data_IF_565315200952
#
_entry.id   IF_565315200952
#
_cell.length_a   1.000
_cell.length_b   1.000
_cell.length_c   1.000
_cell.angle_alpha   90.00
_cell.angle_beta   90.00
_cell.angle_gamma   90.00
#
_symmetry.space_group_name_H-M   'P 1'
#
loop_
_entity.id
_entity.type
_entity.pdbx_description
1 polymer ?
#
# COMPACT_ATOMS: atom_id res chain seq x y z
N UNK A 1 10.13 -13.23 -20.29
CA UNK A 1 10.25 -14.37 -19.44
C UNK A 1 9.44 -13.85 -17.98
N UNK A 2 8.73 -15.19 -17.36
CA UNK A 2 7.73 -14.67 -16.21
C UNK A 2 8.68 -14.87 -15.28
N UNK A 3 7.86 -14.78 -14.29
CA UNK A 3 8.46 -15.70 -12.42
C UNK A 3 7.33 -15.61 -11.75
N UNK A 4 6.96 -16.49 -11.23
CA UNK A 4 5.73 -16.99 -10.34
C UNK A 4 6.48 -16.84 -9.10
N UNK A 5 5.78 -15.63 -7.85
CA UNK A 5 6.49 -15.82 -6.24
C UNK A 5 5.43 -16.25 -5.68
N UNK A 6 5.35 -17.11 -4.92
CA UNK A 6 3.99 -17.59 -3.98
C UNK A 6 5.05 -17.35 -2.37
N UNK A 7 3.94 -16.55 -1.75
CA UNK A 7 4.17 -16.21 -0.66
C UNK A 7 3.49 -15.89 0.38
N UNK A 8 3.45 -15.96 1.80
CA UNK A 8 2.56 -15.90 2.75
C UNK A 8 3.03 -15.39 4.41
N UNK A 9 1.98 -14.82 4.98
CA UNK A 9 2.41 -13.86 5.92
C UNK A 9 3.99 -14.38 6.92
N UNK A 10 4.63 -13.63 7.72
CA UNK A 10 5.89 -14.07 7.61
C UNK A 10 5.61 -14.29 9.60
N UNK A 11 4.34 -13.58 9.64
CA UNK A 11 4.55 -13.79 11.45
C UNK A 11 4.02 -15.07 11.53
N UNK A 12 3.41 -16.07 10.30
CA UNK A 12 2.60 -17.66 10.52
C UNK A 12 3.22 -18.19 9.22
N UNK A 13 4.39 -18.23 9.41
CA UNK A 13 5.16 -19.33 8.15
C UNK A 13 4.79 -20.60 7.99
N UNK A 14 4.36 -21.13 6.95
CA UNK A 14 3.42 -21.85 6.06
C UNK A 14 3.19 -22.49 4.54
N UNK A 15 4.59 -21.86 4.30
CA UNK A 15 4.54 -22.18 2.67
C UNK A 15 5.40 -23.70 2.62
N UNK A 16 4.39 -24.84 2.35
CA UNK A 16 5.04 -26.12 2.23
C UNK A 16 5.90 -26.01 0.99
N UNK A 17 7.45 -27.12 0.70
CA UNK A 17 7.94 -26.59 -0.34
C UNK A 17 7.41 -27.96 -1.43
N UNK A 18 6.37 -28.26 -1.23
CA UNK A 18 5.79 -29.35 -1.89
C UNK A 18 4.98 -28.74 -2.89
N UNK A 19 4.36 -27.71 -2.22
CA UNK A 19 3.44 -26.48 -3.16
C UNK A 19 4.25 -25.71 -4.27
N UNK A 20 5.08 -25.25 -4.02
CA UNK A 20 5.82 -24.51 -5.37
C UNK A 20 6.58 -25.43 -6.04
N UNK A 21 6.79 -26.73 -5.74
CA UNK A 21 7.48 -28.01 -6.52
C UNK A 21 6.37 -28.38 -7.13
N UNK A 22 5.18 -28.49 -6.79
CA UNK A 22 4.31 -29.31 -7.41
C UNK A 22 3.55 -28.40 -8.59
N UNK A 23 3.37 -26.70 -8.12
CA UNK A 23 3.48 -25.98 -9.51
C UNK A 23 4.22 -25.90 -10.50
N UNK A 24 5.76 -25.09 -10.13
CA UNK A 24 6.86 -25.73 -11.20
C UNK A 24 6.59 -26.89 -12.12
N UNK A 25 6.38 -28.04 -11.55
CA UNK A 25 6.18 -29.49 -12.53
C UNK A 25 5.32 -29.28 -13.43
N UNK A 26 3.76 -28.76 -12.82
CA UNK A 26 2.84 -28.74 -13.72
C UNK A 26 3.00 -27.94 -14.75
N UNK A 27 3.67 -26.83 -14.48
CA UNK A 27 4.05 -25.66 -15.59
C UNK A 27 4.98 -25.58 -15.77
N UNK A 28 6.02 -26.66 -16.10
CA UNK A 28 7.36 -26.47 -16.62
C UNK A 28 8.66 -25.50 -16.45
N UNK A 29 7.70 -24.97 -14.81
CA UNK A 29 9.37 -24.07 -14.60
C UNK A 29 10.42 -24.61 -13.89
N UNK A 30 11.03 -23.40 -13.93
CA UNK A 30 12.31 -23.76 -13.63
C UNK A 30 12.97 -24.12 -12.05
N UNK A 31 13.95 -24.23 -11.49
CA UNK A 31 14.16 -24.55 -10.23
C UNK A 31 13.35 -23.81 -9.13
N UNK A 32 13.05 -24.42 -7.82
CA UNK A 32 12.09 -23.42 -7.09
C UNK A 32 13.54 -22.80 -6.32
N UNK A 33 13.74 -21.32 -5.98
CA UNK A 33 14.60 -20.37 -5.21
C UNK A 33 13.84 -20.20 -4.53
N UNK A 34 14.10 -20.04 -2.96
CA UNK A 34 13.75 -19.59 -1.53
C UNK A 34 14.01 -18.75 -1.44
N UNK A 35 13.45 -17.46 -1.31
CA UNK A 35 13.86 -15.72 -1.29
C UNK A 35 13.49 -15.62 0.60
N UNK A 36 12.67 -16.41 0.90
CA UNK A 36 12.74 -16.56 2.76
C UNK A 36 11.95 -18.17 2.84
N UNK A 37 12.84 -19.10 3.83
CA UNK A 37 12.53 -20.04 3.85
C UNK A 37 11.11 -20.43 4.49
N UNK A 38 9.95 -21.31 3.87
CA UNK A 38 8.53 -21.38 4.65
C UNK A 38 7.91 -19.72 4.55
N UNK A 39 8.50 -18.69 3.84
CA UNK A 39 7.43 -17.90 3.59
C UNK A 39 7.61 -17.41 2.47
N UNK A 40 8.25 -17.89 1.80
CA UNK A 40 8.51 -16.68 0.32
C UNK A 40 9.43 -17.72 -0.61
N UNK A 41 8.80 -18.22 -1.92
CA UNK A 41 9.88 -18.72 -2.92
C UNK A 41 9.29 -18.50 -4.51
N UNK A 42 10.12 -18.49 -5.53
CA UNK A 42 9.70 -18.33 -6.30
C UNK A 42 10.28 -19.19 -7.84
N UNK A 43 9.75 -19.54 -8.95
CA UNK A 43 10.37 -20.31 -9.91
C UNK A 43 9.67 -19.48 -11.23
N UNK A 44 11.19 -19.56 -12.02
CA UNK A 44 10.98 -18.87 -13.79
C UNK A 44 10.03 -20.04 -14.63
N UNK A 45 9.03 -19.01 -15.76
CA UNK A 45 8.17 -19.63 -16.51
C UNK A 45 8.46 -18.95 -17.78
N UNK A 46 8.40 -19.84 -19.22
CA UNK A 46 8.86 -19.32 -19.95
C UNK A 46 7.06 -18.48 -20.70
N UNK A 47 6.16 -18.72 -20.28
CA UNK A 47 4.79 -18.80 -21.01
C UNK A 47 3.90 -18.23 -19.53
N UNK A 48 2.89 -17.61 -19.37
CA UNK A 48 1.80 -17.50 -17.93
C UNK A 48 0.73 -18.64 -18.40
N UNK A 49 0.65 -19.76 -17.44
CA UNK A 49 0.07 -20.95 -17.47
C UNK A 49 -1.70 -19.89 -17.87
N UNK A 50 -2.03 -21.11 -18.45
CA UNK A 50 -3.70 -20.87 -18.74
C UNK A 50 -4.77 -20.66 -17.34
N UNK A 51 -4.66 -21.60 -16.44
CA UNK A 51 -5.23 -22.35 -15.79
C UNK A 51 -4.85 -21.54 -14.31
N UNK A 52 -3.99 -20.08 -14.34
CA UNK A 52 -3.59 -19.15 -13.36
C UNK A 52 -4.39 -18.97 -12.49
N UNK A 53 -5.74 -17.85 -12.88
CA UNK A 53 -6.95 -17.90 -11.89
C UNK A 53 -7.45 -19.00 -11.04
N UNK A 54 -7.23 -20.23 -11.77
CA UNK A 54 -8.05 -21.36 -10.75
C UNK A 54 -7.39 -21.77 -9.61
N UNK A 55 -6.13 -21.59 -9.85
CA UNK A 55 -4.94 -22.11 -9.22
C UNK A 55 -4.50 -20.84 -8.49
N UNK A 56 -4.84 -19.62 -8.39
CA UNK A 56 -4.69 -18.58 -7.37
C UNK A 56 -5.41 -18.59 -6.34
N UNK A 57 -7.23 -19.02 -6.31
CA UNK A 57 -7.82 -19.37 -5.73
C UNK A 57 -7.63 -20.64 -4.79
N UNK A 58 -6.82 -21.20 -5.60
CA UNK A 58 -6.72 -22.47 -4.63
C UNK A 58 -5.53 -22.40 -3.34
N UNK A 59 -4.73 -21.22 -3.99
CA UNK A 59 -3.34 -20.64 -3.22
C UNK A 59 -4.29 -20.08 -1.91
N UNK A 60 -5.10 -18.68 -2.88
CA UNK A 60 -5.26 -18.06 -1.41
C UNK A 60 -6.19 -18.62 -0.47
N UNK A 61 -7.33 -19.91 -0.93
CA UNK A 61 -7.88 -20.68 0.27
C UNK A 61 -6.62 -21.34 1.18
N UNK A 62 -5.87 -21.47 0.36
CA UNK A 62 -4.72 -21.71 1.87
C UNK A 62 -3.52 -20.89 2.71
N UNK A 63 -3.80 -19.74 2.19
CA UNK A 63 -3.31 -18.55 2.30
C UNK A 63 -2.11 -18.08 2.36
N UNK A 64 -2.07 -18.81 0.58
CA UNK A 64 -0.34 -18.48 -0.17
C UNK A 64 -1.24 -17.16 -0.94
N UNK A 65 -0.42 -16.02 -1.30
CA UNK A 65 -0.50 -15.55 -1.91
C UNK A 65 0.03 -15.88 -3.27
N UNK A 66 -0.36 -15.74 -4.55
CA UNK A 66 0.53 -16.17 -5.68
C UNK A 66 0.61 -15.11 -7.06
N UNK A 67 1.84 -14.48 -7.49
CA UNK A 67 1.74 -13.84 -8.09
C UNK A 67 2.75 -14.09 -9.44
N UNK A 68 1.93 -13.88 -10.64
CA UNK A 68 3.02 -14.03 -12.20
C UNK A 68 2.94 -12.37 -12.44
N UNK A 69 4.18 -12.07 -12.86
CA UNK A 69 4.92 -11.11 -13.40
C UNK A 69 6.03 -11.23 -14.77
N UNK A 70 6.59 -10.49 -15.08
CA UNK A 70 7.85 -10.32 -15.85
C UNK A 70 8.82 -10.24 -15.30
N UNK A 71 9.89 -11.34 -15.32
CA UNK A 71 10.87 -11.35 -14.59
C UNK A 71 11.89 -10.07 -14.95
N UNK A 72 11.94 -9.59 -15.99
CA UNK A 72 12.80 -8.21 -16.41
C UNK A 72 12.10 -7.10 -15.96
N UNK A 73 12.90 -6.04 -15.35
CA UNK A 73 12.17 -4.66 -14.64
C UNK A 73 11.73 -5.03 -13.01
N UNK A 74 11.24 -6.06 -12.89
CA UNK A 74 10.47 -6.42 -11.62
C UNK A 74 11.28 -5.44 -10.02
N UNK A 75 12.57 -5.33 -10.18
CA UNK A 75 12.92 -4.31 -9.35
C UNK A 75 13.04 -2.85 -9.66
N UNK A 76 12.45 -2.10 -9.01
CA UNK A 76 11.42 -0.70 -9.34
C UNK A 76 12.62 -0.22 -8.56
N UNK A 77 12.62 1.49 -9.38
CA UNK A 77 13.13 2.19 -8.68
C UNK A 77 12.61 3.69 -7.93
N UNK A 78 11.54 2.95 -8.02
CA UNK A 78 10.19 4.50 -7.01
C UNK A 78 9.48 3.59 -6.36
N UNK A 79 9.37 3.01 -5.11
CA UNK A 79 7.88 3.48 -4.17
C UNK A 79 6.75 4.63 -4.15
N UNK A 80 5.49 3.89 -4.98
CA UNK A 80 4.72 5.22 -4.18
C UNK A 80 4.03 4.44 -3.23
N UNK A 81 3.68 4.98 -2.11
CA UNK A 81 2.70 4.31 -1.44
C UNK A 81 1.45 5.09 -0.71
N UNK A 82 0.13 4.70 -0.57
CA UNK A 82 -0.58 5.23 0.28
C UNK A 82 -0.28 5.12 1.48
N UNK A 83 -0.64 6.08 2.94
CA UNK A 83 -0.30 5.87 4.03
C UNK A 83 -1.72 4.99 4.87
N UNK A 84 -2.98 5.18 4.79
CA UNK A 84 -4.04 4.70 5.85
C UNK A 84 -4.26 3.05 5.31
N UNK A 85 -4.59 2.28 6.16
CA UNK A 85 -4.91 0.98 5.61
C UNK A 85 -3.95 0.52 4.65
N UNK A 86 -2.66 0.80 4.67
CA UNK A 86 -1.28 0.53 3.74
C UNK A 86 -0.31 0.40 4.84
N UNK A 87 0.85 1.37 4.91
CA UNK A 87 1.99 2.00 5.68
C UNK A 87 1.25 1.88 7.44
N UNK A 88 0.22 2.58 7.85
CA UNK A 88 -0.21 2.06 8.69
C UNK A 88 -1.51 1.44 9.29
N UNK A 89 -1.75 0.61 9.96
CA UNK A 89 -3.20 -0.08 9.90
C UNK A 89 -4.22 0.50 10.28
N UNK A 90 -4.48 2.18 10.48
CA UNK A 90 -5.81 2.79 11.01
C UNK A 90 -5.94 3.58 10.00
N UNK A 91 -7.41 4.23 9.86
CA UNK A 91 -7.54 5.41 9.04
C UNK A 91 -7.65 6.92 10.32
N UNK A 92 -6.83 7.46 9.83
CA UNK A 92 -6.17 8.84 10.78
C UNK A 92 -7.52 10.06 11.01
N UNK A 93 -8.48 10.02 10.01
CA UNK A 93 -9.46 10.61 10.48
C UNK A 93 -10.37 10.26 10.95
N UNK A 94 -10.33 8.58 11.24
CA UNK A 94 -11.47 7.90 12.16
C UNK A 94 -11.25 7.86 13.30
N UNK A 95 -9.71 7.60 13.94
CA UNK A 95 -9.00 7.95 15.10
C UNK A 95 -9.45 9.10 15.47
N UNK A 96 -9.16 10.36 15.10
CA UNK A 96 -9.66 11.98 15.05
C UNK A 96 -10.68 11.80 15.56
N UNK A 97 -11.73 11.26 15.11
CA UNK A 97 -12.94 11.68 15.08
C UNK A 97 -13.26 10.96 16.58
N UNK A 98 -13.20 9.46 16.39
CA UNK A 98 -13.46 8.99 17.71
C UNK A 98 -12.76 9.17 19.17
N UNK A 99 -12.03 9.98 18.99
CA UNK A 99 -10.61 10.48 20.21
C UNK A 99 -11.92 11.90 20.69
N UNK A 100 -12.27 12.44 19.36
CA UNK A 100 -13.22 13.97 19.48
C UNK A 100 -14.79 13.36 20.12
N UNK A 101 -14.47 12.22 20.24
CA UNK A 101 -16.38 11.96 20.13
C UNK A 101 -17.69 12.05 19.02
N UNK A 102 -16.99 12.10 18.20
CA UNK A 102 -17.67 12.38 16.51
C UNK A 102 -17.88 11.13 15.71
N UNK A 103 -16.80 10.26 16.30
CA UNK A 103 -16.83 8.92 15.13
C UNK A 103 -18.13 8.18 14.34
N UNK A 104 -18.86 8.09 15.38
CA UNK A 104 -20.26 7.59 14.66
C UNK A 104 -20.69 8.85 13.83
N UNK A 105 -20.66 10.08 13.78
CA UNK A 105 -20.49 11.00 12.90
C UNK A 105 -20.05 10.83 11.86
N UNK A 106 -18.63 11.35 11.86
CA UNK A 106 -17.72 11.02 10.70
C UNK A 106 -17.73 9.55 9.92
N UNK A 107 -18.34 8.07 10.62
CA UNK A 107 -18.77 7.27 10.00
C UNK A 107 -19.73 7.07 8.82
N UNK A 108 -20.76 8.00 9.39
CA UNK A 108 -21.89 8.11 8.77
C UNK A 108 -21.23 9.14 7.27
N UNK A 109 -20.64 10.17 7.59
CA UNK A 109 -20.34 10.92 6.74
C UNK A 109 -19.77 9.58 5.09
N UNK A 110 -18.54 9.37 6.01
CA UNK A 110 -17.70 8.40 5.28
C UNK A 110 -18.45 7.01 4.53
N UNK A 111 -19.56 6.51 5.37
CA UNK A 111 -20.19 5.52 4.16
C UNK A 111 -21.15 6.09 3.27
N UNK A 112 -21.46 7.29 3.14
CA UNK A 112 -22.43 8.11 2.82
C UNK A 112 -21.62 8.49 1.20
N UNK A 113 -20.12 8.57 1.85
CA UNK A 113 -19.10 9.08 0.17
C UNK A 113 -18.34 7.48 -0.35
N UNK A 114 -18.44 6.66 0.40
CA UNK A 114 -18.27 5.70 -0.45
C UNK A 114 -19.58 5.08 -1.39
N UNK A 115 -20.85 5.17 -0.76
CA UNK A 115 -22.12 4.80 -1.79
C UNK A 115 -21.97 5.88 -2.81
N UNK A 116 -21.16 6.64 -3.34
CA UNK A 116 -21.51 7.71 -4.21
C UNK A 116 -22.58 8.83 -4.28
N UNK A 117 -22.91 8.94 -2.44
CA UNK A 117 -23.87 10.00 -2.31
C UNK A 117 -23.14 11.39 -1.99
N UNK A 118 -21.95 11.28 -1.63
CA UNK A 118 -21.22 12.59 -1.78
C UNK A 118 -19.94 12.39 -2.45
N UNK A 119 -19.44 13.76 -3.08
CA UNK A 119 -18.69 13.99 -3.85
C UNK A 119 -17.03 14.02 -3.05
N UNK A 120 -15.77 13.35 -3.04
CA UNK A 120 -14.75 13.31 -1.92
C UNK A 120 -14.47 14.40 -1.20
N UNK A 121 -14.99 15.34 -2.19
CA UNK A 121 -14.13 17.00 -1.65
C UNK A 121 -15.35 17.51 -0.51
N UNK A 122 -16.24 17.24 -0.79
CA UNK A 122 -17.65 17.75 -0.03
C UNK A 122 -17.47 16.49 1.39
N UNK A 123 -17.59 15.74 1.28
CA UNK A 123 -17.28 14.87 2.72
C UNK A 123 -15.76 14.86 3.38
N UNK A 124 -15.16 15.21 2.57
CA UNK A 124 -13.81 15.33 3.48
C UNK A 124 -14.16 16.60 4.17
N UNK A 125 -14.58 17.99 3.68
CA UNK A 125 -15.00 19.09 4.03
C UNK A 125 -15.87 18.85 5.48
N UNK A 126 -16.64 18.18 5.25
CA UNK A 126 -17.96 17.84 6.18
C UNK A 126 -17.43 17.29 7.60
N UNK A 127 -16.79 16.21 6.96
CA UNK A 127 -15.68 15.54 8.00
C UNK A 127 -14.92 16.09 9.09
N UNK A 128 -14.29 17.38 7.98
CA UNK A 128 -12.67 17.95 9.01
C UNK A 128 -13.68 18.96 9.72
N UNK A 129 -15.22 19.89 8.96
CA UNK A 129 -15.80 20.75 9.34
C UNK A 129 -16.12 20.07 11.47
N UNK A 130 -16.75 18.63 11.59
CA UNK A 130 -16.48 18.18 13.02
C UNK A 130 -15.55 18.24 13.96
N UNK A 131 -15.03 18.61 13.62
CA UNK A 131 -13.21 18.60 14.41
C UNK A 131 -13.06 19.90 14.74
N UNK A 132 -13.76 20.80 14.45
CA UNK A 132 -13.77 22.54 14.86
C UNK A 132 -14.04 22.43 16.03
N UNK A 133 -12.76 23.43 16.95
CA UNK A 133 -12.50 23.97 18.12
C UNK A 133 -11.57 22.89 18.81
N UNK A 134 -11.21 21.64 18.26
CA UNK A 134 -10.78 20.67 19.06
C UNK A 134 -9.04 20.72 19.18
N UNK A 135 -8.45 20.85 19.96
CA UNK A 135 -6.98 20.67 20.49
C UNK A 135 -6.35 20.16 19.60
N UNK A 136 -5.37 20.90 18.73
CA UNK A 136 -4.44 20.36 17.93
C UNK A 136 -3.55 19.47 18.53
N UNK A 137 -3.09 19.32 19.99
CA UNK A 137 -2.52 18.32 20.32
C UNK A 137 -3.14 17.03 20.62
N UNK A 138 -4.15 16.78 20.11
CA UNK A 138 -4.59 15.60 19.58
C UNK A 138 -4.59 14.59 18.77
N UNK A 139 -3.41 15.28 17.63
CA UNK A 139 -3.07 15.02 16.38
C UNK A 139 -1.72 13.81 17.00
N UNK A 140 -0.87 14.71 17.67
CA UNK A 140 0.12 14.34 18.31
C UNK A 140 -0.44 12.63 19.36
N UNK A 141 -1.67 12.77 20.10
CA UNK A 141 -2.03 11.77 21.11
C UNK A 141 -2.32 10.58 19.79
N UNK A 142 -3.08 10.87 19.15
CA UNK A 142 -3.49 9.78 18.33
C UNK A 142 -1.98 9.14 17.66
N UNK A 143 -1.30 10.35 17.14
CA UNK A 143 0.01 9.52 16.66
C UNK A 143 0.48 8.72 17.72
N UNK A 144 0.95 8.79 18.69
CA UNK A 144 1.51 8.46 20.03
C UNK A 144 0.83 6.81 20.41
N UNK A 145 -0.92 7.12 20.63
CA UNK A 145 -1.11 5.89 20.75
C UNK A 145 -2.17 5.27 19.92
N UNK A 146 -2.56 5.82 19.00
CA UNK A 146 -3.26 4.78 18.32
C UNK A 146 -2.78 4.31 17.13
N UNK A 147 -1.78 4.97 17.08
CA UNK A 147 -1.25 4.42 15.20
C UNK A 147 -0.24 3.24 15.48
N UNK A 148 -0.72 2.28 14.61
CA UNK A 148 0.22 0.97 14.69
C UNK A 148 1.13 0.68 13.10
N UNK A 149 1.88 0.76 12.83
CA UNK A 149 2.67 0.51 11.32
C UNK A 149 2.22 -0.81 11.12
N UNK A 150 2.01 -0.99 9.57
CA UNK A 150 1.85 -2.24 9.30
C UNK A 150 3.31 -2.84 8.94
N UNK A 151 3.05 -4.11 9.28
CA UNK A 151 4.70 -4.88 9.19
C UNK A 151 5.04 -5.20 7.74
N UNK A 152 6.85 -5.62 8.25
CA UNK A 152 7.44 -5.34 7.12
C UNK A 152 7.31 -4.06 6.58
N UNK A 153 7.11 -2.55 6.80
CA UNK A 153 6.97 -1.44 6.80
C UNK A 153 8.40 -0.53 6.24
N UNK A 154 9.39 -0.75 7.68
CA UNK A 154 10.74 -0.42 7.61
C UNK A 154 11.05 -1.01 6.93
N UNK A 155 11.44 -2.75 7.03
CA UNK A 155 12.13 -3.41 6.24
C UNK A 155 12.31 -3.41 4.27
N UNK A 156 10.60 -2.75 4.26
CA UNK A 156 10.82 -2.23 2.98
C UNK A 156 11.46 -1.10 2.88
N UNK A 157 11.10 -0.06 3.61
CA UNK A 157 12.11 1.40 2.98
C UNK A 157 13.28 1.27 3.09
N UNK A 158 14.16 0.79 4.28
CA UNK A 158 15.12 0.61 4.34
C UNK A 158 15.79 -0.03 3.27
N UNK A 159 15.47 -1.41 3.01
CA UNK A 159 16.11 -1.94 1.61
C UNK A 159 15.98 -1.90 0.28
N UNK A 160 15.12 -0.95 -0.15
CA UNK A 160 14.67 -0.34 -1.20
C UNK A 160 15.54 0.96 -1.19
N UNK A 161 15.58 1.72 -0.87
CA UNK A 161 16.62 3.39 -0.01
C UNK A 161 17.88 2.55 -0.10
N UNK A 162 18.53 1.84 -0.02
CA UNK A 162 19.51 1.11 0.14
C UNK A 162 20.37 0.64 -1.50
N UNK A 163 19.31 0.37 -1.80
CA UNK A 163 19.09 0.24 -3.50
C UNK A 163 18.98 1.14 -4.50
N UNK A 164 18.73 2.42 -4.13
CA UNK A 164 18.37 3.39 -4.91
C UNK A 164 17.08 3.91 -5.47
N UNK A 165 15.68 3.25 -4.72
CA UNK A 165 15.19 3.21 -4.68
C UNK A 165 14.81 4.91 -4.23
N UNK A 166 13.99 5.39 -4.65
CA UNK A 166 13.35 6.79 -4.04
C UNK A 166 12.07 6.71 -3.70
N UNK A 167 11.40 6.83 -3.07
CA UNK A 167 10.20 6.53 -2.06
C UNK A 167 9.00 7.83 -1.58
N UNK A 168 7.87 7.40 -1.85
CA UNK A 168 6.76 8.01 -1.64
C UNK A 168 5.44 8.23 -1.35
N UNK A 169 5.11 8.63 -0.06
CA UNK A 169 3.80 8.54 0.98
C UNK A 169 2.80 10.05 0.45
N UNK A 170 2.07 9.43 -0.08
CA UNK A 170 1.14 9.98 -0.69
C UNK A 170 -0.61 9.53 -0.60
N UNK A 171 -1.11 10.13 0.44
CA UNK A 171 -2.48 9.89 1.22
C UNK A 171 -3.36 11.17 0.98
N UNK A 172 -4.57 10.70 0.76
CA UNK A 172 -5.58 11.68 1.38
C UNK A 172 -6.31 12.23 2.56
N UNK A 173 -5.27 11.38 3.67
CA UNK A 173 -5.64 11.68 5.09
C UNK A 173 -4.91 13.52 5.05
N UNK A 174 -3.82 13.28 6.14
CA UNK A 174 -3.42 14.72 6.61
C UNK A 174 -1.89 14.72 6.85
N UNK A 175 -1.21 15.96 6.73
CA UNK A 175 0.04 16.00 6.60
C UNK A 175 0.67 16.23 7.87
N UNK A 176 -0.08 16.20 8.65
CA UNK A 176 0.73 16.17 9.96
C UNK A 176 0.81 14.56 10.57
N UNK A 177 -0.31 13.63 10.17
CA UNK A 177 0.51 11.92 9.96
C UNK A 177 1.24 11.77 9.37
N UNK A 178 1.11 11.93 7.81
CA UNK A 178 1.94 11.31 6.93
C UNK A 178 3.54 12.16 6.83
N UNK A 179 3.89 13.30 7.60
CA UNK A 179 5.07 13.81 7.76
C UNK A 179 5.86 12.36 9.43
N UNK A 180 4.98 12.30 10.07
CA UNK A 180 5.18 11.81 11.40
C UNK A 180 5.45 10.48 10.74
N UNK A 181 4.99 9.49 9.74
CA UNK A 181 4.85 8.48 9.13
C UNK A 181 6.40 7.94 8.50
N UNK A 182 6.03 8.94 7.58
CA UNK A 182 7.42 9.30 6.62
C UNK A 182 8.87 9.47 7.07
N UNK A 183 8.67 9.94 8.09
CA UNK A 183 9.90 10.36 9.27
C UNK A 183 10.45 8.95 9.76
N UNK A 184 9.38 8.21 10.03
CA UNK A 184 10.04 7.44 11.16
C UNK A 184 10.14 5.73 9.92
N UNK A 185 9.15 5.71 9.19
CA UNK A 185 9.71 4.71 8.39
C UNK A 185 10.96 5.10 7.33
N UNK A 186 11.36 6.51 6.79
CA UNK A 186 12.28 6.94 6.34
C UNK A 186 11.66 7.32 4.84
N UNK A 187 10.61 7.82 4.48
CA UNK A 187 10.42 8.08 2.84
C UNK A 187 11.20 9.52 2.56
N UNK A 188 11.63 9.54 1.52
CA UNK A 188 11.98 10.81 0.62
C UNK A 188 11.23 12.03 0.59
N UNK A 189 9.65 11.80 0.49
CA UNK A 189 8.61 12.44 0.20
C UNK A 189 7.34 11.89 0.41
N UNK A 190 6.33 13.19 1.37
CA UNK A 190 5.06 12.77 1.58
C UNK A 190 4.28 13.88 1.02
N UNK A 191 2.54 13.66 1.27
CA UNK A 191 1.84 14.31 0.25
C UNK A 191 0.58 14.05 0.76
N UNK A 192 -0.51 14.87 1.26
CA UNK A 192 -1.51 14.66 2.04
C UNK A 192 -2.17 15.90 1.71
N UNK A 193 -3.32 15.93 2.17
CA UNK A 193 -4.42 17.43 2.87
C UNK A 193 -3.78 17.88 4.15
N UNK A 194 -4.26 19.26 4.24
CA UNK A 194 -3.65 20.02 5.53
C UNK A 194 -4.86 20.08 6.03
N UNK A 195 -4.45 20.05 7.58
CA UNK A 195 -5.85 20.34 8.41
C UNK A 195 -5.10 21.55 8.91
N UNK A 196 -6.24 22.55 8.99
CA UNK A 196 -5.62 23.85 9.91
C UNK A 196 -5.78 24.28 10.43
N UNK A 197 -5.36 24.81 11.43
CA UNK A 197 -4.70 25.33 13.04
C UNK A 197 -4.58 27.16 13.18
N UNK A 198 -5.77 27.20 14.16
CA UNK A 198 -5.57 28.75 14.60
C UNK A 198 -5.51 29.07 16.55
N UNK A 199 -4.46 29.28 16.53
CA UNK A 199 -4.00 29.37 17.93
C UNK A 199 -4.21 27.68 18.73
N UNK A 200 -3.19 26.91 18.36
CA UNK A 200 -3.54 25.67 19.21
C UNK A 200 -4.87 25.03 18.84
N UNK A 201 -5.73 25.04 17.70
CA UNK A 201 -7.06 24.45 17.67
C UNK A 201 -7.16 24.39 16.27
N UNK A 202 -7.50 23.29 16.15
CA UNK A 202 -8.40 23.17 14.30
C UNK A 202 -9.37 23.91 14.28
N UNK A 203 -9.64 24.69 12.99
CA UNK A 203 -10.68 25.77 12.45
C UNK A 203 -11.45 24.75 11.96
N UNK A 204 -11.37 23.76 12.06
CA UNK A 204 -13.05 22.95 10.50
C UNK A 204 -12.83 23.07 9.17
N UNK A 205 -11.67 23.17 8.71
CA UNK A 205 -11.23 23.55 7.78
C UNK A 205 -9.63 22.70 7.16
N UNK A 206 -9.66 22.41 5.98
CA UNK A 206 -8.73 21.76 5.39
C UNK A 206 -8.35 22.74 4.31
N UNK A 207 -7.00 22.60 4.15
CA UNK A 207 -6.29 23.92 3.52
C UNK A 207 -6.54 23.38 2.12
N UNK A 208 -5.95 24.58 1.06
CA UNK A 208 -6.27 24.35 -0.79
C UNK A 208 -5.34 24.48 -1.02
N UNK A 209 -4.64 23.61 -2.15
CA UNK A 209 -6.06 22.69 -2.66
C UNK A 209 -6.12 21.35 -1.96
N UNK A 210 -7.13 21.03 -1.86
CA UNK A 210 -7.16 19.41 -1.26
C UNK A 210 -6.90 18.34 -2.42
N UNK A 211 -6.30 17.29 -1.93
CA UNK A 211 -5.43 16.23 -2.44
C UNK A 211 -7.14 15.37 -2.52
N UNK A 212 -7.41 15.35 -3.79
CA UNK A 212 -8.63 14.65 -4.29
C UNK A 212 -8.13 12.99 -5.00
N UNK A 213 -9.04 12.43 -5.41
CA UNK A 213 -8.78 10.98 -6.08
C UNK A 213 -7.50 10.91 -6.84
N UNK A 214 -7.67 11.85 -7.47
CA UNK A 214 -6.42 12.23 -8.61
C UNK A 214 -5.21 12.50 -7.96
N UNK A 215 -4.93 12.59 -7.18
CA UNK A 215 -3.63 13.13 -6.28
C UNK A 215 -2.35 11.99 -6.25
N UNK A 216 -2.49 10.64 -6.07
CA UNK A 216 -1.87 9.98 -6.35
C UNK A 216 -1.46 9.60 -7.87
N UNK A 217 -2.75 9.92 -8.71
CA UNK A 217 -1.83 9.63 -9.91
C UNK A 217 -1.16 11.00 -10.58
N UNK A 218 -1.51 12.11 -9.88
CA UNK A 218 -0.62 13.72 -10.54
C UNK A 218 0.68 13.24 -9.59
N UNK A 219 0.63 12.46 -8.49
CA UNK A 219 2.30 12.41 -7.83
C UNK A 219 2.66 11.74 -8.52
N UNK A 220 2.55 10.07 -9.11
CA UNK A 220 3.02 9.59 -9.61
C UNK A 220 3.90 10.20 -11.14
N UNK A 221 3.05 10.77 -11.82
CA UNK A 221 3.65 11.53 -13.06
C UNK A 221 4.46 12.73 -13.09
N UNK A 222 3.96 13.43 -11.95
CA UNK A 222 5.17 14.49 -11.64
C UNK A 222 6.54 13.96 -10.85
N UNK A 223 6.30 13.11 -10.19
CA UNK A 223 7.58 12.54 -9.72
C UNK A 223 8.60 11.33 -10.51
N UNK A 224 7.83 10.70 -10.93
CA UNK A 224 8.46 9.92 -12.56
C UNK A 224 9.18 11.04 -13.46
N UNK A 225 8.40 12.29 -13.85
CA UNK A 225 8.74 13.30 -14.74
C UNK A 225 10.50 13.58 -13.83
N UNK A 226 10.26 14.16 -13.05
CA UNK A 226 11.37 14.47 -11.57
C UNK A 226 12.49 13.93 -11.87
N UNK A 227 12.24 12.56 -11.76
CA UNK A 227 13.32 11.76 -11.60
C UNK A 227 13.86 11.16 -12.60
N UNK A 228 13.36 11.10 -13.57
CA UNK A 228 13.53 10.74 -15.18
C UNK A 228 13.28 9.52 -15.59
N UNK A 229 12.26 8.99 -14.72
CA UNK A 229 11.98 7.36 -14.63
C UNK A 229 10.75 7.51 -15.26
N UNK A 230 10.35 6.39 -15.78
CA UNK A 230 9.23 5.97 -16.27
C UNK A 230 8.00 5.33 -15.47
N UNK A 231 6.93 5.34 -15.40
CA UNK A 231 5.71 4.67 -14.52
C UNK A 231 5.73 2.58 -14.94
N UNK A 232 6.54 2.29 -15.48
CA UNK A 232 6.50 1.14 -15.48
C UNK A 232 7.88 0.40 -14.44
N UNK A 233 8.72 1.69 -14.01
CA UNK A 233 9.80 1.38 -13.13
C UNK A 233 9.31 1.85 -11.60
N UNK A 234 7.95 1.89 -11.89
CA UNK A 234 7.08 1.82 -10.07
C UNK A 234 6.77 0.72 -9.50
N UNK A 235 7.29 0.63 -8.22
CA UNK A 235 6.52 -0.10 -7.68
C UNK A 235 5.31 0.61 -6.57
N UNK A 236 3.65 0.29 -6.60
CA UNK A 236 2.92 1.15 -6.54
C UNK A 236 1.72 0.64 -5.68
N UNK A 237 1.73 1.07 -4.24
CA UNK A 237 0.61 0.04 -3.11
C UNK A 237 -0.13 0.88 -2.40
N UNK A 238 -1.51 0.17 -2.26
CA UNK A 238 -2.58 1.03 -1.35
C UNK A 238 -3.54 -0.49 -1.73
N UNK A 239 -4.83 -0.01 -0.70
CA UNK A 239 -5.91 -1.16 -0.64
C UNK A 239 -7.24 -0.60 -0.91
N UNK A 240 -7.29 0.56 -1.53
CA UNK A 240 -9.11 1.08 -1.58
C UNK A 240 -8.48 1.86 -3.33
N UNK A 241 -9.96 2.26 -3.23
CA UNK A 241 -10.72 2.64 -4.44
C UNK A 241 -9.89 3.54 -5.31
N UNK A 242 -9.73 4.56 -4.06
CA UNK A 242 -8.61 5.80 -4.40
C UNK A 242 -7.28 5.69 -4.92
N UNK A 243 -7.05 3.88 -4.83
CA UNK A 243 -5.44 4.27 -5.38
C UNK A 243 -5.46 3.38 -6.66
N UNK A 244 -6.48 2.95 -7.46
CA UNK A 244 -7.00 2.38 -8.67
C UNK A 244 -6.36 3.07 -9.87
N UNK A 245 -6.32 4.55 -9.68
CA UNK A 245 -5.21 5.10 -10.20
C UNK A 245 -3.69 5.21 -10.60
N UNK A 246 -3.29 5.03 -9.37
CA UNK A 246 -2.06 4.73 -9.54
C UNK A 246 -1.31 3.57 -9.72
N UNK A 247 -2.57 2.19 -8.89
CA UNK A 247 -1.97 0.73 -8.96
C UNK A 247 -1.81 0.31 -10.72
N UNK A 248 -3.10 1.13 -10.98
CA UNK A 248 -3.91 0.67 -12.97
C UNK A 248 -2.31 1.12 -13.63
N UNK A 249 -1.91 1.89 -13.68
CA UNK A 249 -0.99 3.08 -14.41
C UNK A 249 0.89 2.47 -14.11
N UNK A 250 0.80 2.21 -12.41
CA UNK A 250 2.26 1.70 -12.13
C UNK A 250 2.55 0.34 -13.12
N UNK A 251 3.87 0.43 -12.95
CA UNK A 251 4.64 -1.01 -13.56
C UNK A 251 4.50 -2.33 -12.50
N UNK A 252 4.57 -1.90 -11.20
CA UNK A 252 3.77 -3.37 -10.77
C UNK A 252 2.50 -2.22 -9.48
N UNK A 253 1.76 -3.03 -9.61
CA UNK A 253 0.61 -1.82 -8.80
C UNK A 253 -0.14 -3.25 -8.42
N UNK A 254 0.18 -3.40 -6.89
CA UNK A 254 0.23 -3.75 -5.71
C UNK A 254 -1.40 -3.76 -5.11
N UNK A 255 -2.42 -4.41 -4.47
CA UNK A 255 -3.19 -4.21 -4.08
C UNK A 255 -3.22 -5.09 -2.20
N UNK A 256 -2.68 -4.45 -1.28
CA UNK A 256 -2.19 -4.62 -0.05
C UNK A 256 -3.87 -5.07 0.59
N UNK A 257 -3.71 -6.10 1.03
CA UNK A 257 -5.07 -6.58 1.99
C UNK A 257 -6.39 -6.04 1.60
N UNK A 258 -6.81 -5.61 0.30
CA UNK A 258 -7.35 -4.77 -0.57
C UNK A 258 -8.73 -5.45 -0.33
N UNK A 259 -9.93 -4.07 -0.81
CA UNK A 259 -11.41 -5.49 -0.74
C UNK A 259 -11.40 -5.88 -2.18
N UNK A 260 -12.38 -6.91 -2.52
CA UNK A 260 -12.40 -7.74 -3.30
C UNK A 260 -12.39 -6.63 -5.09
N UNK A 261 -13.31 -5.53 -4.49
CA UNK A 261 -13.51 -4.65 -5.66
C UNK A 261 -12.42 -4.21 -6.17
N UNK A 262 -11.06 -3.63 -5.20
CA UNK A 262 -10.20 -3.39 -6.19
C UNK A 262 -8.97 -4.73 -6.22
N UNK A 263 -9.32 -5.46 -5.36
CA UNK A 263 -8.28 -6.83 -6.00
C UNK A 263 -8.68 -7.39 -7.41
N UNK A 264 -9.88 -6.95 -7.98
CA UNK A 264 -10.44 -7.51 -9.01
C UNK A 264 -9.80 -6.37 -10.46
N UNK A 265 -9.17 -5.40 -9.89
CA UNK A 265 -8.99 -4.07 -11.17
C UNK A 265 -6.90 -3.99 -10.84
N UNK A 266 -6.99 -4.75 -9.79
CA UNK A 266 -5.02 -4.80 -9.65
C UNK A 266 -4.54 -5.74 -10.15
N UNK A 267 -3.17 -5.31 -10.69
CA UNK A 267 -2.07 -6.23 -11.22
C UNK A 267 -1.35 -7.33 -10.43
N UNK A 268 -1.12 -6.92 -9.14
CA UNK A 268 -0.79 -7.75 -8.04
C UNK A 268 -1.61 -7.41 -6.62
N UNK A 269 -1.94 -9.16 -6.28
CA UNK A 269 -2.86 -8.94 -4.84
C UNK A 269 -1.90 -9.82 -4.02
N UNK A 270 -1.48 -8.84 -2.59
CA UNK A 270 -0.91 -9.53 -1.70
C UNK A 270 -2.42 -9.24 -0.58
N UNK A 271 -2.88 -10.71 -0.34
CA UNK A 271 -3.49 -10.69 0.80
C UNK A 271 -3.22 -11.87 2.06
N UNK A 272 -2.35 -11.78 2.10
CA UNK A 272 -1.55 -12.84 3.23
C UNK A 272 -0.37 -12.35 3.75
N UNK A 273 0.56 -11.92 2.79
CA UNK A 273 1.92 -11.22 2.92
C UNK A 273 1.50 -10.16 3.89
N UNK A 274 2.72 -9.48 4.56
CA UNK A 274 2.93 -8.13 5.24
C UNK A 274 3.77 -7.19 4.16
N UNK A 275 4.30 -6.29 4.37
CA UNK A 275 4.97 -5.18 3.08
C UNK A 275 6.35 -5.70 2.68
N UNK A 276 6.72 -7.11 3.26
CA UNK A 276 7.80 -7.55 2.99
C UNK A 276 7.52 -8.33 1.48
N UNK A 277 6.43 -8.65 1.16
CA UNK A 277 6.01 -9.11 0.00
C UNK A 277 6.08 -8.32 -1.37
N UNK A 278 6.95 -6.87 -0.92
CA UNK A 278 7.03 -5.99 -2.44
C UNK A 278 8.52 -5.74 -2.10
N UNK A 279 8.68 -6.42 -1.34
CA UNK A 279 10.41 -7.05 -1.65
C UNK A 279 10.80 -8.54 -2.07
N UNK A 280 10.41 -9.39 -1.97
CA UNK A 280 10.10 -10.54 -2.81
C UNK A 280 9.66 -10.42 -4.13
N UNK A 281 8.30 -9.55 -4.12
CA UNK A 281 8.18 -9.44 -5.49
C UNK A 281 8.96 -8.93 -6.17
N UNK A 282 9.87 -8.11 -6.25
CA UNK A 282 11.40 -7.22 -6.64
C UNK A 282 12.73 -8.43 -6.75
N UNK A 283 12.38 -9.27 -6.32
CA UNK A 283 13.28 -10.33 -6.72
C UNK A 283 14.40 -10.17 -4.82
N UNK A 284 13.94 -9.41 -3.91
CA UNK A 284 14.83 -9.65 -2.67
C UNK A 284 14.68 -10.91 -2.12
N UNK A 285 15.52 -11.86 -1.69
CA UNK A 285 15.89 -12.80 -0.68
C UNK A 285 15.99 -11.97 0.82
N UNK A 286 15.11 -12.38 1.80
CA UNK A 286 15.57 -12.04 3.38
C UNK A 286 16.82 -11.74 3.51
N UNK A 287 17.65 -12.18 3.20
CA UNK A 287 19.23 -12.14 3.05
C UNK A 287 19.81 -10.96 2.62
N UNK A 288 19.26 -10.38 1.85
CA UNK A 288 19.04 -8.64 1.62
C UNK A 288 18.25 -7.50 2.21
N UNK A 289 17.72 -8.01 3.05
CA UNK A 289 17.14 -6.72 3.63
C UNK A 289 17.69 -6.47 4.65
N UNK A 290 17.89 -4.84 4.63
CA UNK A 290 18.76 -3.72 5.43
C UNK A 290 18.18 -3.20 6.72
#
# INVERSE_FOLDING_TARGET
MFVVTLLCDPSSPKLDAALPASLRNAWGGGDVIWLMPDVAAEFALETAPANFDDVWKDCDALGVDLVIQQMDGRRKKMLLADMDSTMIQQECIDELADEAGVGPRVADITARAMNGELDFEEALKERVGLLEGLDSAVIETVLNTRISYMPGGKELLSTIKANGAYTALVSGGFTAFTASVAKELGFDENRANTLLENNGKLTGKVGMPILGREAKVQALEEITARLGITEAEVIAVGDGANDLGMLQRAGAGVALHAKPTVQAQAKIRVNHGDLTALLFLQGYAASDFA
#
